data_IF_489946431267
#
_entry.id   IF_489946431267
#
_cell.length_a   1.000
_cell.length_b   1.000
_cell.length_c   1.000
_cell.angle_alpha   90.00
_cell.angle_beta   90.00
_cell.angle_gamma   90.00
#
_symmetry.space_group_name_H-M   'P 1'
#
loop_
_entity.id
_entity.type
_entity.pdbx_description
1 polymer ?
#
# COMPACT_ATOMS: atom_id res chain seq x y z
N UNK A 1 -20.48 39.26 -19.01
CA UNK A 1 -21.95 39.44 -18.65
C UNK A 1 -22.02 39.83 -17.03
N UNK A 2 -21.05 41.13 -16.87
CA UNK A 2 -22.45 42.17 -16.19
C UNK A 2 -22.40 41.98 -15.07
N UNK A 3 -22.15 43.10 -14.00
CA UNK A 3 -22.21 44.59 -14.35
C UNK A 3 -21.44 45.70 -13.26
N UNK A 4 -21.48 46.86 -13.09
CA UNK A 4 -20.77 47.99 -12.67
C UNK A 4 -21.36 48.18 -11.28
N UNK A 5 -20.93 49.20 -10.53
CA UNK A 5 -20.98 50.14 -10.10
C UNK A 5 -21.39 50.71 -8.79
N UNK A 6 -21.05 51.85 -8.33
CA UNK A 6 -21.11 53.05 -6.85
C UNK A 6 -20.91 52.33 -5.34
N UNK A 7 -20.72 53.39 -4.88
CA UNK A 7 -19.80 54.73 -5.10
C UNK A 7 -20.53 55.42 -3.21
N UNK A 8 -19.54 55.81 -3.30
CA UNK A 8 -19.94 57.04 -1.76
C UNK A 8 -19.02 57.08 -0.02
N UNK A 9 -18.36 57.99 -0.21
CA UNK A 9 -17.80 58.56 1.05
C UNK A 9 -18.56 58.40 2.68
N UNK A 10 -18.41 58.30 3.16
CA UNK A 10 -18.65 58.83 4.63
C UNK A 10 -17.22 59.03 5.61
N UNK A 11 -16.99 59.98 5.83
CA UNK A 11 -15.55 59.93 7.18
C UNK A 11 -16.77 60.12 8.82
N UNK A 12 -16.13 60.10 9.87
CA UNK A 12 -15.96 59.20 10.98
C UNK A 12 -16.57 60.01 12.38
N UNK A 13 -17.36 59.58 13.51
CA UNK A 13 -17.01 59.80 14.21
C UNK A 13 -16.66 58.65 15.95
N UNK A 14 -16.08 59.84 16.33
CA UNK A 14 -15.53 59.39 17.53
C UNK A 14 -15.66 57.85 18.81
N UNK A 15 -14.77 57.09 19.20
CA UNK A 15 -14.53 56.66 20.86
C UNK A 15 -15.88 56.14 21.36
N UNK A 16 -15.81 54.58 21.39
CA UNK A 16 -16.48 54.12 22.65
C UNK A 16 -15.60 52.51 22.71
N UNK A 17 -14.43 53.04 23.60
CA UNK A 17 -13.91 52.17 24.48
C UNK A 17 -14.69 51.20 25.28
N UNK A 18 -15.02 49.70 24.62
CA UNK A 18 -15.56 48.96 25.10
C UNK A 18 -14.34 47.61 25.45
N UNK A 19 -14.28 47.24 26.60
CA UNK A 19 -13.58 46.56 27.10
C UNK A 19 -14.50 44.95 27.03
N UNK A 20 -13.21 44.07 26.32
CA UNK A 20 -13.49 43.33 25.95
C UNK A 20 -12.02 42.46 27.28
N UNK A 21 -13.05 41.31 27.87
CA UNK A 21 -12.56 40.88 28.35
C UNK A 21 -11.07 39.83 28.37
N UNK A 22 -9.49 39.98 28.72
CA UNK A 22 -9.22 38.95 29.04
C UNK A 22 -9.54 37.32 28.68
N UNK A 23 -9.52 37.01 27.39
CA UNK A 23 -9.35 35.95 26.82
C UNK A 23 -7.86 35.36 27.06
N UNK A 24 -7.30 34.38 27.50
CA UNK A 24 -5.88 33.46 27.29
C UNK A 24 -5.96 32.96 26.55
N UNK A 25 -5.11 32.93 25.58
CA UNK A 25 -4.63 32.28 24.81
C UNK A 25 -3.68 31.49 25.47
N UNK A 26 -4.55 30.12 25.90
CA UNK A 26 -4.04 28.96 26.35
C UNK A 26 -2.55 28.78 25.45
N UNK A 27 -1.70 29.42 25.58
CA UNK A 27 -0.28 28.64 24.60
C UNK A 27 -0.16 27.26 25.84
N UNK A 28 -1.07 26.37 24.92
CA UNK A 28 -0.85 24.79 25.62
C UNK A 28 0.89 24.61 25.37
N UNK A 29 1.23 24.72 26.58
CA UNK A 29 3.10 23.97 26.73
C UNK A 29 3.08 22.62 25.76
N UNK A 30 3.51 22.90 24.89
CA UNK A 30 3.48 21.42 23.77
C UNK A 30 4.75 20.47 24.89
N UNK A 31 4.43 19.86 25.11
CA UNK A 31 5.28 18.73 26.10
C UNK A 31 6.68 18.32 24.96
N UNK A 32 7.49 18.80 25.74
CA UNK A 32 8.83 18.53 24.73
C UNK A 32 9.50 17.24 24.94
N UNK A 33 8.92 16.28 23.84
CA UNK A 33 9.50 15.11 23.98
C UNK A 33 10.30 14.74 22.88
N UNK A 34 11.24 13.93 23.65
CA UNK A 34 12.64 13.43 23.09
C UNK A 34 11.83 12.21 21.77
N UNK A 35 12.51 12.77 20.42
CA UNK A 35 12.14 11.64 19.44
C UNK A 35 13.54 11.03 18.92
N UNK A 36 13.45 9.61 18.31
CA UNK A 36 14.49 8.35 18.26
C UNK A 36 13.59 8.80 16.43
N UNK A 37 14.39 9.38 15.45
CA UNK A 37 14.18 8.59 14.10
C UNK A 37 15.16 7.58 13.86
N UNK A 38 14.94 6.48 13.34
CA UNK A 38 15.34 5.52 12.49
C UNK A 38 15.00 4.85 11.62
N UNK A 39 16.15 5.20 10.33
CA UNK A 39 16.03 5.26 9.27
C UNK A 39 17.18 4.56 8.16
N UNK A 40 17.07 3.79 7.60
CA UNK A 40 18.16 3.09 6.59
C UNK A 40 18.83 4.45 6.09
N UNK A 41 18.05 5.01 5.56
CA UNK A 41 18.22 6.08 4.31
C UNK A 41 18.13 6.68 4.70
N UNK A 42 19.58 8.26 5.06
CA UNK A 42 19.69 9.02 5.57
C UNK A 42 20.78 9.72 5.15
N UNK A 43 20.74 10.91 4.93
CA UNK A 43 21.97 11.93 4.56
C UNK A 43 23.43 11.24 4.74
N UNK A 44 24.37 10.66 3.85
CA UNK A 44 24.69 11.88 2.63
C UNK A 44 23.94 11.24 1.80
N UNK A 45 23.41 10.23 1.54
CA UNK A 45 22.32 10.21 0.90
C UNK A 45 21.66 10.69 0.39
N UNK A 46 20.96 11.52 -1.26
CA UNK A 46 20.08 12.57 -1.51
C UNK A 46 18.96 11.26 -2.14
N UNK A 47 17.59 11.85 -1.58
CA UNK A 47 16.35 11.02 -1.81
C UNK A 47 15.05 11.90 -0.97
N UNK A 48 13.80 11.16 -1.97
CA UNK A 48 12.83 11.86 -0.87
C UNK A 48 12.11 11.27 0.55
N UNK A 49 13.00 10.18 1.01
CA UNK A 49 12.76 9.69 2.22
C UNK A 49 13.71 10.48 3.02
N UNK A 50 15.06 10.46 2.46
CA UNK A 50 16.26 11.53 3.17
C UNK A 50 15.49 12.70 3.56
N UNK A 51 15.03 13.62 2.45
CA UNK A 51 14.53 14.93 2.68
C UNK A 51 13.46 15.41 3.74
N UNK A 52 12.19 14.26 3.59
CA UNK A 52 11.29 13.73 4.00
C UNK A 52 11.67 14.31 5.87
N UNK A 53 12.55 12.98 6.22
CA UNK A 53 12.84 12.56 7.24
C UNK A 53 14.13 13.81 7.94
N UNK A 54 14.59 14.64 7.12
CA UNK A 54 15.46 15.66 7.45
C UNK A 54 14.19 17.31 7.76
N UNK A 55 13.66 17.59 6.93
CA UNK A 55 12.47 18.22 6.85
C UNK A 55 11.49 18.33 8.40
N UNK A 56 11.03 17.18 8.70
CA UNK A 56 10.19 16.70 9.96
C UNK A 56 11.05 16.98 11.06
N UNK A 57 12.16 16.73 10.65
CA UNK A 57 13.32 16.95 12.37
C UNK A 57 13.41 18.22 12.49
N UNK A 58 13.32 19.04 11.40
CA UNK A 58 13.56 20.70 11.45
C UNK A 58 12.12 20.85 12.22
N UNK A 59 11.40 20.82 11.68
CA UNK A 59 9.80 21.34 12.50
C UNK A 59 9.53 20.82 13.66
N UNK A 60 10.32 19.55 14.01
CA UNK A 60 10.06 19.02 15.19
C UNK A 60 10.90 19.68 16.15
N UNK A 61 12.52 20.19 15.58
CA UNK A 61 13.00 21.00 16.41
C UNK A 61 12.98 22.38 16.99
N UNK A 62 12.24 23.05 15.77
CA UNK A 62 11.36 24.42 15.90
C UNK A 62 10.41 24.09 16.86
N UNK A 63 9.58 23.21 17.11
CA UNK A 63 8.76 23.16 17.96
C UNK A 63 9.10 22.78 19.49
N UNK A 64 10.36 22.88 19.65
CA UNK A 64 10.70 22.83 20.85
C UNK A 64 10.98 20.99 21.70
N UNK A 65 10.62 20.35 19.99
CA UNK A 65 10.96 18.95 20.82
C UNK A 65 13.09 18.58 20.45
N UNK A 66 13.08 17.55 20.86
CA UNK A 66 14.44 17.31 21.12
C UNK A 66 14.62 15.92 20.25
N UNK A 67 15.07 15.61 18.87
CA UNK A 67 15.12 14.91 17.90
C UNK A 67 16.98 14.33 17.86
N UNK A 68 16.95 13.30 17.38
CA UNK A 68 17.92 12.44 16.87
C UNK A 68 17.33 11.68 15.90
N UNK A 69 18.55 11.43 15.03
CA UNK A 69 18.33 10.54 13.94
C UNK A 69 19.47 9.30 14.29
N UNK A 70 18.96 7.96 14.18
CA UNK A 70 19.92 6.95 14.15
C UNK A 70 19.98 6.13 12.41
N UNK A 71 21.06 6.18 12.19
CA UNK A 71 21.20 5.83 10.68
C UNK A 71 22.42 4.67 10.68
N UNK A 72 22.62 3.77 9.71
CA UNK A 72 23.81 3.30 9.40
C UNK A 72 25.14 4.07 9.01
N UNK A 73 25.88 3.33 8.87
CA UNK A 73 27.20 4.17 8.28
C UNK A 73 27.51 4.07 6.92
N UNK A 74 27.69 5.35 6.28
CA UNK A 74 28.33 5.33 5.35
C UNK A 74 29.76 5.75 5.01
N UNK A 75 30.74 4.53 4.66
CA UNK A 75 31.60 4.65 4.04
C UNK A 75 32.56 5.18 5.39
N UNK A 76 33.11 6.82 5.52
CA UNK A 76 34.00 6.93 6.57
C UNK A 76 32.67 8.42 7.32
N UNK A 77 31.83 8.50 6.92
CA UNK A 77 30.53 8.45 7.98
C UNK A 77 30.61 7.57 9.21
N UNK A 78 31.03 7.09 10.48
CA UNK A 78 30.84 7.22 11.50
C UNK A 78 30.66 7.67 12.47
N UNK A 79 30.10 6.93 13.69
CA UNK A 79 29.61 7.67 15.11
C UNK A 79 28.61 9.12 15.20
N UNK A 80 28.59 9.67 15.94
CA UNK A 80 27.84 10.85 16.34
C UNK A 80 28.17 11.84 15.34
N UNK A 81 27.24 12.45 15.10
CA UNK A 81 27.15 14.03 14.28
C UNK A 81 26.72 15.10 14.14
N UNK A 82 26.71 16.10 13.88
CA UNK A 82 25.52 17.42 13.94
C UNK A 82 25.62 17.76 12.69
N UNK A 83 24.18 17.92 12.19
CA UNK A 83 23.98 18.39 11.30
C UNK A 83 23.65 19.98 11.38
N UNK A 84 23.79 20.94 10.27
CA UNK A 84 22.90 22.25 10.30
C UNK A 84 21.62 22.60 11.32
N UNK A 85 21.43 23.07 12.02
CA UNK A 85 20.59 23.44 12.35
C UNK A 85 20.59 22.64 13.76
N UNK A 86 21.05 21.85 14.40
CA UNK A 86 21.07 21.29 15.75
C UNK A 86 20.63 20.07 15.63
N UNK A 87 20.60 19.32 14.48
CA UNK A 87 19.84 17.81 14.41
C UNK A 87 21.07 16.80 14.49
N UNK A 88 21.22 16.05 15.49
CA UNK A 88 22.32 15.11 16.39
C UNK A 88 21.42 13.99 15.21
N UNK A 89 22.56 13.21 14.52
CA UNK A 89 22.58 11.86 14.13
C UNK A 89 23.69 11.12 14.04
N UNK A 90 23.22 9.61 14.09
CA UNK A 90 24.03 8.41 14.87
C UNK A 90 24.15 7.89 13.73
N UNK A 91 25.04 7.84 13.11
CA UNK A 91 25.98 6.72 12.04
C UNK A 91 25.98 5.21 13.04
N UNK A 92 25.66 4.24 12.76
CA UNK A 92 26.04 3.30 13.69
C UNK A 92 27.00 2.21 12.68
N UNK A 93 28.08 1.89 13.14
CA UNK A 93 28.69 0.83 12.37
C UNK A 93 28.45 -0.75 11.51
N UNK A 94 26.67 -0.10 11.08
CA UNK A 94 26.15 -1.47 10.27
C UNK A 94 26.57 -1.86 9.13
N UNK A 95 26.74 -3.03 8.69
CA UNK A 95 27.22 -3.63 7.34
C UNK A 95 25.73 -3.47 6.55
N UNK A 96 25.66 -2.96 5.31
CA UNK A 96 24.77 -2.65 4.27
C UNK A 96 24.50 -4.31 3.37
N UNK A 97 23.51 -4.90 3.40
CA UNK A 97 23.11 -5.93 2.76
C UNK A 97 23.13 -5.57 1.27
N UNK A 98 21.47 -5.13 1.44
CA UNK A 98 21.31 -5.00 0.25
C UNK A 98 20.99 -3.29 -0.39
N UNK A 99 20.48 -2.68 -1.42
CA UNK A 99 20.42 -0.98 -1.60
C UNK A 99 19.95 -0.40 -0.41
N UNK A 100 21.36 -0.19 0.33
CA UNK A 100 21.17 0.78 1.58
C UNK A 100 20.28 -0.09 2.78
N UNK A 101 19.66 -1.05 2.59
CA UNK A 101 18.99 -2.16 3.69
C UNK A 101 20.47 -2.32 4.83
N UNK A 102 20.33 -2.34 5.60
CA UNK A 102 21.22 -2.86 7.02
C UNK A 102 20.70 -3.73 7.46
N UNK A 103 21.48 -5.17 7.43
CA UNK A 103 20.95 -6.48 7.80
C UNK A 103 20.68 -5.66 9.99
N UNK A 104 19.45 -5.00 9.82
CA UNK A 104 19.27 -4.70 11.30
C UNK A 104 18.83 -5.98 12.12
N UNK A 105 19.26 -6.73 11.79
CA UNK A 105 18.56 -8.17 12.27
C UNK A 105 19.40 -8.77 13.75
N UNK A 106 20.54 -7.69 13.65
CA UNK A 106 21.43 -7.94 15.35
C UNK A 106 20.83 -7.18 16.33
N UNK A 107 20.03 -6.09 15.93
CA UNK A 107 19.83 -5.35 17.13
C UNK A 107 18.02 -5.20 17.90
N UNK A 108 17.60 -6.66 17.39
CA UNK A 108 16.17 -7.28 17.55
C UNK A 108 16.16 -6.92 19.11
N UNK A 109 16.95 -6.48 20.04
CA UNK A 109 16.70 -7.07 21.50
C UNK A 109 17.78 -5.59 22.21
N UNK A 110 17.27 -4.03 21.83
CA UNK A 110 17.08 -3.38 22.99
C UNK A 110 16.39 -2.92 23.16
N UNK A 111 16.00 -3.72 24.28
CA UNK A 111 14.79 -3.22 25.82
C UNK A 111 14.25 -1.18 25.34
N UNK A 112 15.19 -0.76 24.99
CA UNK A 112 14.95 0.74 25.00
C UNK A 112 14.09 1.12 24.25
N UNK A 113 14.06 0.66 23.32
CA UNK A 113 12.76 1.03 21.95
C UNK A 113 11.77 0.34 21.37
N UNK A 114 10.61 0.90 21.84
CA UNK A 114 9.34 0.17 21.90
C UNK A 114 9.09 -0.09 20.20
N UNK A 115 10.05 -0.39 19.65
CA UNK A 115 10.11 -0.18 18.01
C UNK A 115 10.76 -2.46 17.84
N UNK A 116 9.81 -2.97 17.45
CA UNK A 116 10.35 -4.02 16.88
C UNK A 116 10.26 -4.61 15.84
N UNK A 117 11.52 -4.68 14.63
CA UNK A 117 11.74 -4.70 13.85
C UNK A 117 12.14 -5.92 13.55
N UNK A 118 11.52 -6.77 12.05
CA UNK A 118 10.92 -8.33 12.35
C UNK A 118 11.61 -8.86 11.10
N UNK A 119 12.81 -8.06 10.06
CA UNK A 119 12.92 -8.19 9.35
C UNK A 119 11.69 -9.32 7.88
N UNK A 120 12.95 -9.84 6.85
CA UNK A 120 12.00 -10.63 6.17
C UNK A 120 11.31 -11.76 7.09
N UNK A 121 10.03 -11.88 6.42
CA UNK A 121 8.96 -12.98 7.10
C UNK A 121 8.84 -13.74 5.53
N UNK A 122 8.44 -14.75 5.97
CA UNK A 122 7.68 -16.12 4.95
C UNK A 122 6.47 -15.53 4.94
N UNK A 123 5.72 -15.73 3.64
CA UNK A 123 4.42 -15.15 3.95
C UNK A 123 3.42 -16.67 4.13
N UNK A 124 3.74 -17.29 5.10
CA UNK A 124 3.20 -18.21 5.99
C UNK A 124 3.38 -17.86 7.07
N UNK A 125 3.84 -16.71 7.90
CA UNK A 125 4.44 -16.66 9.01
C UNK A 125 3.87 -14.86 9.38
N UNK A 126 3.32 -14.34 8.18
CA UNK A 126 2.70 -12.56 8.21
C UNK A 126 1.78 -13.08 8.95
N UNK A 127 0.76 -13.94 8.87
CA UNK A 127 -0.71 -13.90 9.98
C UNK A 127 -0.18 -13.71 11.14
N UNK A 128 0.67 -14.89 11.73
CA UNK A 128 0.89 -15.00 13.19
C UNK A 128 1.54 -13.88 13.90
N UNK A 129 2.24 -12.65 12.54
CA UNK A 129 2.79 -11.46 13.12
C UNK A 129 1.30 -10.57 13.68
N UNK A 130 0.60 -10.62 12.31
CA UNK A 130 -0.61 -9.31 12.14
C UNK A 130 -1.24 -9.39 13.34
N UNK A 131 -1.81 -11.40 13.45
CA UNK A 131 -2.78 -10.60 14.54
C UNK A 131 -2.02 -10.90 16.33
N UNK A 132 -0.95 -10.30 16.57
CA UNK A 132 -0.17 -9.78 17.16
C UNK A 132 -0.57 -8.11 17.75
N UNK A 133 -0.82 -7.40 16.39
CA UNK A 133 -1.22 -5.80 16.55
C UNK A 133 -2.63 -5.90 16.69
N UNK A 134 -2.83 -4.18 16.56
CA UNK A 134 -3.98 -3.81 16.72
C UNK A 134 -4.91 -2.98 15.17
N UNK A 135 -3.63 -2.49 14.79
CA UNK A 135 -3.45 -1.21 13.80
C UNK A 135 -2.11 -1.34 12.35
N UNK A 136 -2.75 -1.66 11.59
CA UNK A 136 -1.83 -1.55 10.66
C UNK A 136 -1.60 -0.22 9.62
N UNK A 137 -0.61 -0.21 9.48
CA UNK A 137 -0.35 1.68 8.90
C UNK A 137 0.34 1.36 7.70
N UNK A 138 -0.33 2.02 6.69
CA UNK A 138 0.68 2.21 5.26
C UNK A 138 0.51 3.60 4.93
N UNK A 139 1.65 4.24 3.63
CA UNK A 139 2.07 5.20 4.09
C UNK A 139 2.76 5.38 2.68
N UNK A 140 2.43 4.64 2.18
CA UNK A 140 2.57 4.61 0.53
C UNK A 140 2.38 5.70 -0.45
N UNK A 141 3.18 6.44 -1.26
CA UNK A 141 3.01 7.81 -1.74
C UNK A 141 1.96 7.14 -3.31
N UNK A 142 2.25 5.92 -3.59
CA UNK A 142 1.27 5.43 -4.95
C UNK A 142 1.26 3.92 -4.46
N UNK A 143 -0.13 3.43 -4.63
CA UNK A 143 -0.39 1.94 -4.30
C UNK A 143 -1.77 2.00 -5.38
N UNK A 144 -1.58 0.33 -5.95
CA UNK A 144 -2.75 0.27 -6.93
C UNK A 144 -3.98 -0.54 -5.91
N UNK A 145 -3.19 -1.18 -5.64
CA UNK A 145 -4.61 -2.24 -4.48
C UNK A 145 -4.08 -2.53 -3.39
N UNK A 146 -2.78 -2.64 -3.12
CA UNK A 146 -2.23 -3.14 -1.83
C UNK A 146 -2.92 -4.36 -0.90
N UNK A 147 -2.40 -5.64 -1.50
CA UNK A 147 -2.46 -6.89 -0.94
C UNK A 147 -2.30 -7.12 0.68
N UNK A 148 -1.44 -6.33 1.23
CA UNK A 148 -1.45 -6.40 2.31
C UNK A 148 -2.64 -5.64 3.22
N UNK A 149 -3.13 -4.64 3.03
CA UNK A 149 -4.25 -3.94 3.49
C UNK A 149 -5.52 -4.86 3.64
N UNK A 150 -5.46 -5.94 2.59
CA UNK A 150 -6.71 -6.59 2.82
C UNK A 150 -6.04 -8.24 3.41
N UNK A 151 -5.05 -8.62 3.82
CA UNK A 151 -4.25 -9.43 4.90
C UNK A 151 -4.30 -9.10 6.10
N UNK A 152 -4.02 -7.29 6.40
CA UNK A 152 -4.06 -7.05 7.56
C UNK A 152 -5.78 -7.08 8.33
N UNK A 153 -6.70 -6.54 7.56
CA UNK A 153 -7.64 -6.57 7.71
C UNK A 153 -8.51 -7.76 7.42
N UNK A 154 -7.65 -8.66 7.25
CA UNK A 154 -8.44 -10.16 7.07
C UNK A 154 -7.92 -10.71 8.43
N UNK A 155 -7.12 -10.25 9.25
CA UNK A 155 -6.61 -10.06 10.47
C UNK A 155 -7.25 -9.98 11.52
N UNK A 156 -7.93 -8.92 11.48
CA UNK A 156 -8.56 -8.28 12.14
C UNK A 156 -8.35 -6.61 12.78
N UNK A 157 -7.01 -6.63 11.93
CA UNK A 157 -6.74 -5.40 12.43
C UNK A 157 -7.08 -4.11 11.86
N UNK A 158 -7.47 -2.68 12.54
CA UNK A 158 -7.87 -1.53 12.03
C UNK A 158 -7.16 -1.31 11.10
N UNK A 159 -6.94 -0.63 9.71
CA UNK A 159 -6.33 0.22 8.88
C UNK A 159 -6.29 1.15 9.22
N UNK A 160 -5.27 2.42 8.79
CA UNK A 160 -4.85 3.47 8.13
C UNK A 160 -3.90 3.47 7.29
N UNK A 161 -4.66 3.67 6.28
CA UNK A 161 -3.70 4.42 5.11
C UNK A 161 -3.49 5.61 4.20
N UNK A 162 -3.14 5.86 3.06
CA UNK A 162 -2.86 7.10 2.39
C UNK A 162 -3.76 7.07 1.40
N UNK A 163 -4.70 8.06 0.85
CA UNK A 163 -5.94 8.13 0.05
C UNK A 163 -5.17 8.23 -1.42
N UNK A 164 -4.20 7.21 -1.70
CA UNK A 164 -3.94 7.35 -3.32
C UNK A 164 -3.54 6.33 -3.99
N UNK A 165 -3.31 6.38 -5.00
CA UNK A 165 -3.96 5.52 -6.39
C UNK A 165 -5.36 4.62 -6.21
N UNK A 166 -5.35 3.28 -6.38
CA UNK A 166 -6.64 2.48 -5.98
C UNK A 166 -6.87 1.86 -4.55
N UNK A 167 -5.90 2.58 -3.63
CA UNK A 167 -6.73 2.29 -1.99
C UNK A 167 -7.48 2.76 -1.85
N UNK A 168 -8.21 3.54 -2.22
CA UNK A 168 -10.01 3.92 -1.40
C UNK A 168 -11.11 2.80 -2.08
N UNK A 169 -10.57 1.51 -3.34
CA UNK A 169 -11.51 0.85 -3.44
C UNK A 169 -11.12 -0.69 -2.99
N UNK A 170 -10.00 -0.40 -2.14
CA UNK A 170 -10.07 -2.01 -1.28
C UNK A 170 -10.94 -2.04 -0.44
N UNK A 171 -10.83 -1.22 0.47
CA UNK A 171 -11.69 -1.40 1.80
C UNK A 171 -13.43 -0.47 2.05
N UNK A 172 -14.07 -0.52 2.27
CA UNK A 172 -15.28 0.68 2.37
C UNK A 172 -14.91 0.73 3.74
N UNK A 173 -14.93 2.42 3.45
CA UNK A 173 -14.43 3.77 4.47
C UNK A 173 -14.69 3.42 6.07
N UNK A 174 -15.62 2.07 6.34
CA UNK A 174 -16.06 1.96 7.83
C UNK A 174 -14.98 0.90 8.26
N UNK A 175 -14.15 0.49 7.32
CA UNK A 175 -13.22 -0.16 7.78
C UNK A 175 -12.04 0.26 7.62
N UNK A 176 -11.50 1.45 7.00
CA UNK A 176 -9.75 1.83 6.75
C UNK A 176 -10.34 3.19 7.16
N UNK A 177 -9.39 3.97 8.03
CA UNK A 177 -8.82 5.08 7.83
C UNK A 177 -8.11 5.76 6.70
N UNK A 178 -8.38 6.86 6.24
CA UNK A 178 -7.98 7.36 4.57
C UNK A 178 -7.10 8.33 5.34
N UNK A 179 -6.08 9.15 5.11
CA UNK A 179 -5.53 10.14 5.34
C UNK A 179 -4.90 10.63 4.10
N UNK A 180 -4.71 11.89 3.78
CA UNK A 180 -3.84 12.66 2.57
C UNK A 180 -2.61 12.09 2.77
N UNK A 181 -1.67 12.17 2.19
CA UNK A 181 -0.41 11.78 1.63
C UNK A 181 0.54 12.84 2.74
N UNK A 182 0.69 13.08 4.07
CA UNK A 182 1.15 13.89 4.46
C UNK A 182 1.35 13.72 6.23
N UNK A 183 2.36 13.95 6.90
CA UNK A 183 2.60 13.44 8.49
C UNK A 183 1.59 13.73 8.64
N UNK A 184 1.03 14.75 8.79
CA UNK A 184 -0.09 15.87 10.07
C UNK A 184 -1.10 14.98 9.58
N UNK A 185 -1.28 14.34 7.89
CA UNK A 185 -3.05 13.19 8.14
C UNK A 185 -2.67 12.22 8.98
N UNK A 186 -1.81 11.57 8.30
CA UNK A 186 -1.43 10.33 9.13
C UNK A 186 -0.87 10.31 10.31
N UNK A 187 -0.82 11.15 11.18
CA UNK A 187 -1.06 11.46 12.63
C UNK A 187 -2.54 11.61 13.24
N UNK A 188 -2.87 12.61 12.60
CA UNK A 188 -4.66 12.62 12.68
C UNK A 188 -4.78 11.25 12.59
N UNK A 189 -5.55 10.76 11.53
CA UNK A 189 -5.61 9.27 11.15
C UNK A 189 -5.32 7.74 12.11
N UNK A 190 -4.29 7.85 12.87
CA UNK A 190 -3.44 7.15 13.62
C UNK A 190 -3.78 7.07 15.12
N UNK A 191 -4.27 8.99 15.56
CA UNK A 191 -4.35 9.03 16.44
C UNK A 191 -6.24 8.83 16.70
N UNK A 192 -6.97 8.87 15.62
CA UNK A 192 -8.16 8.94 15.60
C UNK A 192 -8.37 7.03 15.29
N UNK A 193 -7.68 5.99 15.00
CA UNK A 193 -7.49 4.59 15.13
C UNK A 193 -7.36 4.22 16.63
N UNK A 194 -6.51 4.51 17.11
CA UNK A 194 -6.25 4.48 18.76
C UNK A 194 -7.38 4.73 19.84
N UNK A 195 -7.88 5.73 19.31
CA UNK A 195 -9.00 6.71 20.02
C UNK A 195 -10.50 5.73 19.98
N UNK A 196 -10.36 5.40 18.45
CA UNK A 196 -11.68 4.07 18.66
C UNK A 196 -11.44 2.91 18.70
N UNK A 197 -9.93 2.43 18.64
CA UNK A 197 -9.64 1.50 19.44
C UNK A 197 -9.89 0.98 21.38
N UNK A 198 -9.61 2.30 21.90
CA UNK A 198 -9.62 2.71 23.28
C UNK A 198 -11.09 2.64 23.30
N UNK A 199 -12.12 3.52 22.97
CA UNK A 199 -13.51 3.92 22.93
C UNK A 199 -14.35 2.70 22.85
N UNK A 200 -13.62 1.22 21.98
CA UNK A 200 -14.11 0.26 22.22
C UNK A 200 -15.44 0.20 20.90
N UNK A 201 -15.18 1.36 20.02
CA UNK A 201 -16.10 1.43 18.97
C UNK A 201 -15.91 1.04 17.68
N UNK A 202 -14.57 0.26 17.80
CA UNK A 202 -14.58 -0.74 16.38
C UNK A 202 -14.69 -1.81 16.53
N UNK A 203 -15.19 -2.56 14.99
CA UNK A 203 -16.39 -4.12 15.34
C UNK A 203 -14.91 -5.05 15.69
N UNK A 204 -15.41 -6.03 16.40
CA UNK A 204 -14.53 -6.95 16.43
C UNK A 204 -13.77 -7.68 15.30
N UNK A 205 -12.24 -7.72 16.07
CA UNK A 205 -11.88 -8.62 14.36
C UNK A 205 -12.61 -9.69 13.87
N UNK A 206 -13.62 -10.46 14.41
CA UNK A 206 -14.08 -11.60 13.68
C UNK A 206 -15.04 -10.99 12.91
N UNK A 207 -15.77 -9.59 12.93
CA UNK A 207 -16.73 -9.21 12.51
C UNK A 207 -15.67 -8.20 11.44
N UNK A 208 -14.62 -8.00 11.50
CA UNK A 208 -14.01 -7.36 10.46
C UNK A 208 -13.60 -8.41 9.22
N UNK A 209 -13.07 -9.44 9.87
CA UNK A 209 -12.56 -10.70 8.84
C UNK A 209 -13.82 -11.33 8.12
N UNK A 210 -15.24 -11.46 8.87
CA UNK A 210 -16.10 -12.04 8.24
C UNK A 210 -16.80 -11.02 7.11
N UNK A 211 -16.31 -9.39 7.19
CA UNK A 211 -16.88 -8.71 6.22
C UNK A 211 -15.59 -8.96 5.29
N UNK A 212 -14.55 -8.64 5.11
CA UNK A 212 -13.28 -8.72 4.46
C UNK A 212 -13.47 -10.01 3.60
N UNK A 213 -13.89 -11.60 3.99
CA UNK A 213 -14.06 -12.79 3.76
C UNK A 213 -15.21 -12.74 2.39
N UNK A 214 -16.19 -11.88 2.44
CA UNK A 214 -16.53 -11.68 1.35
C UNK A 214 -16.67 -10.98 0.17
N UNK A 215 -16.05 -9.71 0.13
CA UNK A 215 -15.56 -9.56 -1.09
C UNK A 215 -14.65 -9.97 -1.84
N UNK A 216 -13.28 -10.57 -1.30
CA UNK A 216 -12.35 -11.07 -1.71
C UNK A 216 -11.95 -12.93 -1.57
N UNK A 217 -12.28 -13.37 -2.78
CA UNK A 217 -12.34 -14.88 -2.65
C UNK A 217 -11.56 -15.08 -4.08
N UNK A 218 -10.56 -15.57 -4.22
CA UNK A 218 -10.25 -16.33 -5.26
C UNK A 218 -11.30 -17.00 -6.30
N UNK A 219 -11.95 -17.57 -5.65
CA UNK A 219 -13.43 -18.51 -6.12
C UNK A 219 -14.07 -17.04 -6.80
N UNK A 220 -14.27 -16.08 -6.40
CA UNK A 220 -15.42 -15.05 -6.78
C UNK A 220 -14.59 -14.18 -7.97
N UNK A 221 -13.24 -14.34 -8.13
CA UNK A 221 -12.13 -13.57 -8.66
C UNK A 221 -12.25 -14.61 -10.12
N UNK A 222 -11.69 -15.63 -9.68
CA UNK A 222 -11.64 -16.89 -11.14
C UNK A 222 -13.10 -16.95 -11.58
N UNK A 223 -14.45 -16.86 -11.10
CA UNK A 223 -15.78 -17.08 -11.56
C UNK A 223 -15.81 -15.86 -12.53
N UNK A 224 -15.37 -14.50 -12.25
CA UNK A 224 -15.56 -12.89 -12.96
C UNK A 224 -14.40 -13.41 -13.99
N UNK A 225 -13.20 -13.80 -13.84
CA UNK A 225 -12.56 -13.75 -15.00
C UNK A 225 -12.86 -14.73 -16.00
N UNK A 226 -13.65 -15.59 -15.79
CA UNK A 226 -14.07 -16.85 -16.42
C UNK A 226 -15.31 -16.23 -17.38
N UNK A 227 -16.17 -15.39 -16.57
CA UNK A 227 -17.20 -14.84 -17.66
C UNK A 227 -16.33 -13.85 -18.84
N UNK A 228 -15.34 -13.23 -18.60
CA UNK A 228 -14.84 -12.43 -19.45
C UNK A 228 -13.93 -12.92 -20.33
N UNK A 229 -13.49 -14.09 -19.91
CA UNK A 229 -12.56 -15.45 -20.79
C UNK A 229 -13.90 -15.76 -22.20
N UNK A 230 -15.19 -16.02 -21.48
CA UNK A 230 -16.36 -16.66 -22.28
C UNK A 230 -17.09 -15.89 -23.20
N UNK A 231 -16.92 -14.34 -22.98
CA UNK A 231 -17.65 -13.35 -23.75
C UNK A 231 -16.39 -13.11 -24.87
N UNK A 232 -15.32 -13.02 -24.77
CA UNK A 232 -14.29 -12.62 -25.42
C UNK A 232 -13.93 -13.83 -26.44
N UNK A 233 -14.34 -15.33 -26.21
CA UNK A 233 -14.46 -16.46 -26.99
C UNK A 233 -15.31 -16.25 -27.86
N UNK A 234 -16.33 -15.76 -27.45
CA UNK A 234 -17.86 -15.48 -28.44
C UNK A 234 -17.50 -14.22 -29.21
N UNK A 235 -16.79 -13.29 -29.18
CA UNK A 235 -16.15 -12.33 -30.00
C UNK A 235 -14.95 -13.12 -31.49
N UNK A 236 -15.59 -12.44 -32.33
CA UNK A 236 -14.99 -12.93 -34.08
C UNK A 236 -13.51 -11.99 -33.72
N UNK A 237 -12.53 -13.26 -34.29
CA UNK A 237 -10.85 -12.84 -33.93
C UNK A 237 -11.31 -11.58 -35.49
N UNK A 238 -10.87 -10.33 -35.30
CA UNK A 238 -10.84 -9.42 -36.12
C UNK A 238 -8.99 -9.68 -37.13
N UNK A 239 -10.04 -9.72 -38.35
CA UNK A 239 -8.80 -9.78 -39.28
C UNK A 239 -7.50 -8.62 -38.96
N UNK A 240 -6.59 -8.46 -39.20
CA UNK A 240 -4.72 -7.61 -38.78
C UNK A 240 -5.36 -6.32 -39.40
N UNK A 241 -6.23 -6.18 -40.78
CA UNK A 241 -7.02 -4.82 -41.82
C UNK A 241 -7.70 -4.28 -40.77
N UNK A 242 -8.87 -5.21 -40.21
CA UNK A 242 -10.08 -4.71 -39.62
C UNK A 242 -9.60 -3.98 -38.18
N UNK A 243 -8.79 -4.61 -37.56
CA UNK A 243 -8.00 -4.37 -36.59
C UNK A 243 -7.20 -2.93 -36.58
N UNK A 244 -6.59 -2.50 -37.77
CA UNK A 244 -5.96 -1.37 -37.94
C UNK A 244 -7.00 -0.49 -38.16
N UNK A 245 -8.12 -0.58 -38.97
CA UNK A 245 -9.40 0.36 -39.34
C UNK A 245 -9.63 0.50 -37.80
N UNK A 246 -9.91 -0.17 -37.02
CA UNK A 246 -10.28 0.10 -35.76
C UNK A 246 -9.57 1.55 -34.94
N UNK A 247 -8.20 1.33 -35.06
CA UNK A 247 -7.30 1.68 -34.15
C UNK A 247 -7.15 3.01 -35.02
N UNK A 248 -7.28 3.26 -36.13
CA UNK A 248 -7.15 4.71 -36.83
C UNK A 248 -8.18 5.35 -36.63
N UNK A 249 -9.97 4.66 -36.99
CA UNK A 249 -11.15 5.36 -36.75
C UNK A 249 -11.42 5.47 -35.29
N UNK A 250 -11.10 4.99 -34.15
CA UNK A 250 -11.61 4.89 -33.41
C UNK A 250 -10.52 5.85 -31.91
N UNK A 251 -9.04 5.97 -31.97
CA UNK A 251 -8.37 6.33 -31.18
C UNK A 251 -7.75 8.09 -31.91
N UNK A 252 -8.83 8.52 -33.12
CA UNK A 252 -8.62 9.65 -33.28
C UNK A 252 -7.60 10.07 -34.73
N UNK A 253 -7.46 11.26 -35.49
CA UNK A 253 -6.71 11.20 -36.85
C UNK A 253 -5.18 10.91 -36.29
N UNK A 254 -4.73 11.74 -35.61
CA UNK A 254 -3.53 11.27 -35.48
C UNK A 254 -2.56 10.75 -34.54
N UNK A 255 -3.41 9.90 -33.48
CA UNK A 255 -2.96 8.89 -32.11
C UNK A 255 -3.31 7.59 -33.21
N UNK A 256 -4.40 7.61 -33.35
CA UNK A 256 -4.70 6.37 -34.24
C UNK A 256 -3.31 5.94 -35.52
N UNK A 257 -3.44 6.34 -36.32
CA UNK A 257 -1.99 6.00 -37.19
C UNK A 257 -0.58 5.80 -36.43
N UNK A 258 -0.71 6.82 -35.37
CA UNK A 258 0.68 6.42 -34.40
C UNK A 258 0.29 4.94 -33.70
N UNK A 259 -0.43 4.57 -33.05
CA UNK A 259 -0.74 2.98 -32.89
C UNK A 259 -1.10 1.87 -33.75
N UNK A 260 -1.69 2.26 -34.84
CA UNK A 260 -1.96 1.31 -36.22
C UNK A 260 0.27 1.09 -36.61
N UNK A 261 1.21 2.46 -36.62
CA UNK A 261 2.10 2.23 -37.03
C UNK A 261 2.52 0.96 -36.03
N UNK A 262 2.41 1.49 -34.76
CA UNK A 262 3.10 0.56 -33.48
C UNK A 262 2.55 -1.28 -33.70
N UNK A 263 1.42 -0.87 -34.15
CA UNK A 263 0.97 -2.24 -34.12
C UNK A 263 1.19 -3.38 -35.24
N UNK A 264 1.48 -2.09 -36.51
CA UNK A 264 2.69 -2.97 -37.41
C UNK A 264 3.62 -3.63 -37.44
N UNK A 265 4.44 -2.71 -36.52
CA UNK A 265 5.63 -2.62 -36.03
C UNK A 265 5.95 -3.68 -35.35
N UNK A 266 5.04 -3.92 -34.19
CA UNK A 266 4.99 -5.35 -33.02
C UNK A 266 4.42 -6.63 -34.32
N UNK A 267 3.86 -6.53 -34.90
CA UNK A 267 3.50 -7.57 -36.30
C UNK A 267 4.43 -7.94 -37.04
N UNK A 268 5.54 -6.97 -37.05
CA UNK A 268 6.56 -7.65 -38.11
C UNK A 268 7.63 -8.17 -36.97
N UNK A 269 7.89 -7.58 -35.86
CA UNK A 269 8.39 -8.21 -34.77
C UNK A 269 8.03 -9.57 -34.60
N UNK A 270 6.58 -9.79 -34.12
CA UNK A 270 6.02 -11.33 -34.07
C UNK A 270 6.57 -11.97 -35.32
N UNK A 271 6.70 -11.60 -36.48
CA UNK A 271 7.21 -12.50 -37.76
C UNK A 271 8.74 -12.82 -37.62
N UNK A 272 9.05 -11.86 -37.39
CA UNK A 272 10.81 -11.99 -37.07
C UNK A 272 10.98 -12.88 -35.77
N UNK A 273 10.27 -13.17 -34.67
CA UNK A 273 10.22 -14.21 -33.41
C UNK A 273 9.91 -15.84 -34.03
N UNK A 274 8.52 -15.45 -35.12
CA UNK A 274 8.23 -16.69 -35.43
C UNK A 274 9.51 -17.14 -36.55
N UNK A 275 10.10 -16.68 -37.04
CA UNK A 275 11.51 -16.88 -37.83
C UNK A 275 12.53 -17.51 -36.91
N UNK A 276 12.60 -16.78 -35.86
CA UNK A 276 13.81 -17.54 -34.66
C UNK A 276 13.61 -18.70 -34.14
N UNK A 277 12.38 -18.28 -34.15
CA UNK A 277 11.33 -19.53 -33.31
C UNK A 277 10.21 -20.13 -33.64
N UNK A 278 10.37 -21.34 -34.78
CA UNK A 278 9.00 -21.54 -35.24
C UNK A 278 8.16 -22.01 -34.45
N UNK A 279 6.65 -21.84 -34.58
CA UNK A 279 5.57 -22.31 -33.59
C UNK A 279 5.87 -24.16 -33.41
N UNK A 280 6.46 -25.18 -34.59
CA UNK A 280 6.37 -25.92 -34.52
C UNK A 280 7.34 -26.94 -33.37
N UNK A 281 8.31 -25.75 -33.06
CA UNK A 281 8.91 -25.92 -31.90
C UNK A 281 8.80 -25.72 -30.70
N UNK A 282 7.66 -24.95 -30.68
CA UNK A 282 6.57 -24.51 -29.81
C UNK A 282 6.00 -25.72 -29.00
N UNK A 283 6.31 -26.38 -27.68
CA UNK A 283 5.20 -27.39 -27.58
C UNK A 283 3.90 -27.01 -26.99
N UNK A 284 3.00 -27.72 -27.39
CA UNK A 284 1.65 -27.07 -26.99
C UNK A 284 1.50 -27.90 -26.07
N UNK A 285 0.98 -26.91 -25.03
CA UNK A 285 0.60 -27.23 -23.45
C UNK A 285 -0.74 -27.71 -23.57
N UNK A 286 0.04 -29.19 -22.83
CA UNK A 286 -1.63 -30.38 -23.17
C UNK A 286 -2.25 -29.55 -21.90
N UNK A 287 -3.10 -29.77 -21.97
CA UNK A 287 -4.78 -29.24 -21.63
C UNK A 287 -4.75 -30.29 -19.97
N UNK A 288 -4.14 -29.91 -19.37
CA UNK A 288 -3.92 -31.05 -18.47
C UNK A 288 -4.69 -30.95 -16.77
N UNK A 289 -5.32 -29.95 -16.57
CA UNK A 289 -6.11 -30.01 -15.74
C UNK A 289 -7.65 -28.87 -15.80
N UNK A 290 -9.05 -29.17 -15.61
CA UNK A 290 -9.96 -28.90 -16.35
C UNK A 290 -11.35 -29.63 -16.30
N UNK A 291 -12.58 -29.78 -16.53
CA UNK A 291 -13.68 -29.82 -16.72
C UNK A 291 -13.11 -30.84 -18.21
N UNK A 292 -12.55 -30.82 -18.90
CA UNK A 292 -12.09 -31.43 -19.88
C UNK A 292 -10.72 -31.67 -20.35
N UNK A 293 -9.99 -32.02 -18.98
CA UNK A 293 -8.40 -31.85 -18.68
C UNK A 293 -8.03 -33.40 -18.90
N UNK A 294 -6.77 -33.49 -19.29
CA UNK A 294 -6.13 -35.14 -19.84
C UNK A 294 -5.86 -35.57 -18.22
N UNK A 295 -5.93 -35.04 -17.13
CA UNK A 295 -5.70 -36.00 -16.05
C UNK A 295 -6.85 -36.26 -15.02
N UNK A 296 -8.00 -35.64 -15.66
CA UNK A 296 -9.55 -35.94 -15.03
C UNK A 296 -9.47 -37.62 -15.45
N UNK A 297 -9.11 -38.12 -15.96
CA UNK A 297 -9.54 -39.59 -16.33
C UNK A 297 -9.06 -40.94 -15.13
N UNK A 298 -7.67 -40.25 -14.33
CA UNK A 298 -7.25 -40.86 -13.64
C UNK A 298 -7.11 -41.28 -12.40
N UNK A 299 -8.06 -40.37 -11.63
CA UNK A 299 -8.58 -40.75 -10.72
C UNK A 299 -9.41 -41.44 -9.93
N UNK A 300 -9.17 -42.88 -9.56
CA UNK A 300 -10.80 -43.62 -9.40
C UNK A 300 -11.08 -42.89 -7.85
N UNK A 301 -12.08 -42.58 -7.46
CA UNK A 301 -12.93 -42.12 -6.42
C UNK A 301 -13.20 -43.53 -6.04
N UNK A 302 -12.47 -44.42 -4.89
CA UNK A 302 -12.82 -45.07 -3.97
C UNK A 302 -13.74 -45.16 -3.41
N UNK A 303 -15.17 -45.62 -3.68
CA UNK A 303 -16.55 -45.89 -3.23
C UNK A 303 -16.02 -46.77 -2.20
N UNK A 304 -15.18 -45.77 -0.76
CA UNK A 304 -16.11 -46.71 0.59
C UNK A 304 -17.36 -46.39 1.20
N UNK A 305 -18.53 -47.15 0.72
CA UNK A 305 -19.56 -46.78 1.07
C UNK A 305 -19.87 -48.30 1.45
N UNK A 306 -20.07 -48.13 3.27
CA UNK A 306 -21.30 -49.14 3.72
C UNK A 306 -20.10 -50.45 4.00
N UNK A 307 -19.49 -50.76 4.97
CA UNK A 307 -19.66 -51.89 5.36
C UNK A 307 -18.96 -51.76 7.05
N UNK A 308 -20.21 -51.14 7.93
CA UNK A 308 -19.92 -50.95 8.93
C UNK A 308 -21.36 -51.54 10.00
N UNK A 309 -21.58 -53.13 9.33
CA UNK A 309 -22.74 -53.71 10.45
C UNK A 309 -22.45 -55.32 10.00
N UNK A 310 -22.02 -55.78 11.18
CA UNK A 310 -21.48 -57.19 11.72
C UNK A 310 -20.34 -57.65 12.18
N UNK A 311 -19.85 -56.97 13.02
CA UNK A 311 -19.63 -58.40 14.25
C UNK A 311 -19.12 -57.55 15.60
N UNK A 312 -20.40 -57.30 16.51
CA UNK A 312 -20.39 -57.54 17.42
C UNK A 312 -19.74 -59.50 18.03
N UNK A 313 -19.51 -59.74 19.01
CA UNK A 313 -18.73 -61.10 19.21
C UNK A 313 -17.43 -61.72 18.80
N UNK A 314 -16.60 -61.46 20.06
CA UNK A 314 -16.03 -62.91 20.27
C UNK A 314 -14.51 -62.37 21.02
N UNK A 315 -14.77 -62.46 22.10
CA UNK A 315 -13.35 -62.13 23.57
C UNK A 315 -12.45 -61.28 23.55
#
# INVERSE_FOLDING_TARGET
>A
MAYRGGGGHVKPPSALCSSVNSGKFSTCTALSHNICMVSDFFYPNMGGVESHIYQLSQCLIQRGHKVIIVTHAYRDRKGIRYLTNGLKVYYLPLKVMYNQSTATTLFHSLPLLRVRLLGALEHKDVRDVLVQGHIFLNTSLTEAFCMAIVEAASCGLQVVSTKVGGIPEVLPESLIVLCEPSVKSLCEGLEKAIFQLKSGTLPTPENIHNIVKTFYTWKNVARRTEKVYELVLKEDVLSVDKRLDRLISHCGSVTGHIFALLAVLNYLFLIVLRWITPDSVIDVAIDATGPRGAWTHHCPHSEKRGENEKVSKTR
#
